data_IF_972520345205
#
_entry.id   IF_972520345205
#
_cell.length_a   1.000
_cell.length_b   1.000
_cell.length_c   1.000
_cell.angle_alpha   90.00
_cell.angle_beta   90.00
_cell.angle_gamma   90.00
#
_symmetry.space_group_name_H-M   'P 1'
#
loop_
_entity.id
_entity.type
_entity.pdbx_description
1 polymer ?
#
# COMPACT_ATOMS: atom_id res chain seq x y z
N UNK A 1 -37.41 29.92 -11.44
CA UNK A 1 -37.43 28.76 -10.38
C UNK A 1 -37.62 27.45 -10.32
N UNK A 2 -37.71 26.81 -11.72
CA UNK A 2 -37.92 25.63 -12.52
C UNK A 2 -36.63 25.03 -11.99
N UNK A 3 -35.67 25.73 -13.04
CA UNK A 3 -34.24 25.85 -13.45
C UNK A 3 -33.37 25.51 -12.23
N UNK A 4 -33.87 26.36 -11.38
CA UNK A 4 -32.94 25.77 -9.78
C UNK A 4 -33.61 24.17 -9.42
N UNK A 5 -34.32 24.27 -9.40
CA UNK A 5 -35.36 22.86 -8.74
C UNK A 5 -34.88 21.95 -9.73
N UNK A 6 -34.59 21.50 -10.67
CA UNK A 6 -34.08 21.00 -11.54
C UNK A 6 -32.50 20.30 -11.22
N UNK A 7 -31.98 21.23 -11.19
CA UNK A 7 -30.64 21.32 -10.69
C UNK A 7 -30.64 20.60 -9.01
N UNK A 8 -31.20 21.15 -8.23
CA UNK A 8 -30.99 20.79 -6.81
C UNK A 8 -32.06 19.27 -7.18
N UNK A 9 -32.63 18.55 -7.98
CA UNK A 9 -32.52 17.01 -8.40
C UNK A 9 -31.95 16.34 -8.77
N UNK A 10 -30.77 17.03 -9.54
CA UNK A 10 -29.58 16.35 -9.86
C UNK A 10 -28.64 16.31 -9.12
N UNK A 11 -28.34 16.95 -8.25
CA UNK A 11 -27.13 17.22 -7.56
C UNK A 11 -27.56 16.31 -6.18
N UNK A 12 -28.41 15.87 -5.50
CA UNK A 12 -28.92 15.26 -4.07
C UNK A 12 -28.71 14.39 -4.51
N UNK A 13 -28.34 12.85 -5.79
CA UNK A 13 -27.99 11.80 -5.39
C UNK A 13 -26.56 11.60 -5.34
N UNK A 14 -25.67 13.23 -6.30
CA UNK A 14 -24.41 12.91 -5.83
C UNK A 14 -23.76 12.86 -4.38
N UNK A 15 -24.46 13.98 -3.77
CA UNK A 15 -24.34 14.23 -2.34
C UNK A 15 -24.64 12.80 -1.20
N UNK A 16 -26.05 12.11 -1.57
CA UNK A 16 -25.98 11.32 -1.14
C UNK A 16 -24.78 9.58 -0.89
N UNK A 17 -24.95 10.01 -2.32
CA UNK A 17 -23.83 9.35 -2.25
C UNK A 17 -22.47 9.42 -1.60
N UNK A 18 -22.22 10.54 -1.63
CA UNK A 18 -20.95 10.63 -1.01
C UNK A 18 -21.24 10.69 0.72
N UNK A 19 -22.41 10.94 1.26
CA UNK A 19 -22.78 10.73 3.25
C UNK A 19 -22.74 9.20 3.05
N UNK A 20 -23.24 8.49 2.12
CA UNK A 20 -22.99 6.74 2.31
C UNK A 20 -21.85 6.46 2.28
N UNK A 21 -20.87 7.24 1.72
CA UNK A 21 -19.77 6.60 1.27
C UNK A 21 -19.05 6.69 3.37
N UNK A 22 -18.65 8.14 3.33
CA UNK A 22 -18.59 8.54 4.65
C UNK A 22 -18.70 7.71 5.53
N UNK A 23 -20.27 7.39 5.50
CA UNK A 23 -20.55 6.46 6.74
C UNK A 23 -20.23 5.16 6.57
N UNK A 24 -19.83 4.84 5.37
CA UNK A 24 -19.58 2.81 5.10
C UNK A 24 -18.11 3.02 5.63
N UNK A 25 -17.08 4.13 5.35
CA UNK A 25 -15.95 4.50 6.22
C UNK A 25 -16.12 4.31 7.37
N UNK A 26 -16.80 5.50 8.16
CA UNK A 26 -17.21 4.93 9.48
C UNK A 26 -17.65 3.82 9.81
N UNK A 27 -18.25 2.87 9.18
CA UNK A 27 -18.80 1.44 9.64
C UNK A 27 -17.66 0.76 9.41
N UNK A 28 -16.93 0.55 8.50
CA UNK A 28 -15.31 -0.16 8.82
C UNK A 28 -14.75 -0.31 10.25
N UNK A 29 -14.12 1.33 10.34
CA UNK A 29 -13.69 1.98 11.72
C UNK A 29 -14.25 0.64 13.16
N UNK A 30 -15.28 1.42 12.52
CA UNK A 30 -16.30 0.97 13.82
C UNK A 30 -16.44 -1.09 13.83
N UNK A 31 -16.35 -1.78 12.81
CA UNK A 31 -16.31 -3.30 12.87
C UNK A 31 -15.02 -3.63 13.14
N UNK A 32 -13.74 -2.52 12.85
CA UNK A 32 -12.63 -3.07 13.39
C UNK A 32 -12.45 -3.05 14.86
N UNK A 33 -12.77 -2.39 15.80
CA UNK A 33 -13.12 -1.98 17.44
C UNK A 33 -14.00 -3.07 17.80
N UNK A 34 -15.26 -3.43 17.08
CA UNK A 34 -16.20 -4.28 17.60
C UNK A 34 -16.33 -5.73 17.50
N UNK A 35 -15.13 -6.22 16.43
CA UNK A 35 -14.45 -7.36 16.56
C UNK A 35 -12.84 -7.39 16.45
N UNK A 36 -12.73 -7.36 17.57
CA UNK A 36 -10.63 -7.18 18.23
C UNK A 36 -10.73 -9.27 17.70
N UNK A 37 -8.72 -9.19 17.64
CA UNK A 37 -8.88 -10.39 17.45
C UNK A 37 -8.64 -11.10 18.63
N UNK A 38 -9.08 -12.93 17.98
CA UNK A 38 -9.31 -13.74 19.33
C UNK A 38 -8.54 -13.51 20.36
N UNK A 39 -8.75 -13.07 21.70
CA UNK A 39 -7.18 -13.18 22.50
C UNK A 39 -6.99 -14.32 22.48
N UNK A 40 -7.05 -15.42 21.80
CA UNK A 40 -5.77 -16.84 22.55
C UNK A 40 -4.80 -16.65 21.23
N UNK A 41 -4.98 -15.57 20.27
CA UNK A 41 -3.83 -15.51 19.19
C UNK A 41 -2.71 -14.75 19.82
N UNK A 42 -2.34 -13.30 20.27
CA UNK A 42 -1.68 -12.84 21.05
C UNK A 42 -0.98 -13.77 22.38
N UNK A 43 -1.84 -14.09 23.01
CA UNK A 43 -1.38 -15.09 24.06
C UNK A 43 -0.67 -16.31 23.74
N UNK A 44 -0.94 -16.70 22.61
CA UNK A 44 0.07 -17.93 22.16
C UNK A 44 0.98 -17.26 21.60
N UNK A 45 1.37 -16.41 20.88
CA UNK A 45 2.37 -16.00 20.30
C UNK A 45 3.31 -15.21 21.68
N UNK A 46 2.85 -14.55 22.60
CA UNK A 46 3.19 -14.20 23.83
C UNK A 46 4.21 -15.33 24.30
N UNK A 47 3.50 -16.24 24.48
CA UNK A 47 3.74 -17.55 25.10
C UNK A 47 4.88 -18.43 24.82
N UNK A 48 4.29 -18.14 23.68
CA UNK A 48 5.86 -19.42 22.48
C UNK A 48 6.97 -18.27 22.89
N UNK A 49 7.08 -17.02 22.82
CA UNK A 49 8.77 -16.18 22.30
C UNK A 49 9.40 -16.00 23.76
N UNK A 50 7.99 -16.27 24.45
CA UNK A 50 8.77 -15.83 26.07
C UNK A 50 9.05 -17.68 26.72
N UNK A 51 8.37 -18.12 26.61
CA UNK A 51 8.89 -19.87 26.88
C UNK A 51 10.36 -19.67 25.47
N UNK A 52 10.18 -19.68 24.22
CA UNK A 52 11.76 -19.87 23.73
C UNK A 52 12.89 -19.44 25.04
N UNK A 53 12.43 -18.06 25.21
CA UNK A 53 13.95 -17.59 26.00
C UNK A 53 13.90 -17.97 26.90
N UNK A 54 13.34 -18.35 27.96
CA UNK A 54 13.26 -18.45 29.72
C UNK A 54 14.14 -20.27 29.07
N UNK A 55 14.08 -21.00 27.83
CA UNK A 55 14.72 -22.03 27.95
C UNK A 55 16.10 -21.74 27.41
N UNK A 56 16.51 -20.45 26.40
CA UNK A 56 17.27 -20.46 25.77
C UNK A 56 18.34 -19.97 26.99
N UNK A 57 17.65 -19.03 27.75
CA UNK A 57 18.51 -18.50 29.30
C UNK A 57 18.99 -19.40 29.80
N UNK A 58 18.34 -20.83 30.01
CA UNK A 58 18.78 -22.11 30.87
C UNK A 58 19.75 -22.82 29.98
N UNK A 59 19.33 -23.30 28.69
CA UNK A 59 20.33 -24.08 28.00
C UNK A 59 21.65 -23.46 27.58
N UNK A 60 21.67 -21.99 26.85
CA UNK A 60 22.74 -21.30 26.72
C UNK A 60 23.93 -20.80 27.41
N UNK A 61 23.69 -21.14 29.22
CA UNK A 61 24.32 -20.47 30.00
C UNK A 61 25.93 -21.51 29.36
N UNK A 62 26.82 -20.38 29.67
CA UNK A 62 28.33 -21.18 29.43
C UNK A 62 28.68 -22.02 30.95
N UNK A 63 28.81 -23.22 30.85
CA UNK A 63 28.70 -23.81 32.08
C UNK A 63 30.87 -23.93 32.12
N UNK A 64 31.65 -23.05 32.86
CA UNK A 64 32.66 -22.89 33.37
C UNK A 64 33.18 -24.78 33.52
N UNK A 65 33.81 -25.19 32.94
CA UNK A 65 34.30 -26.56 33.20
C UNK A 65 35.86 -26.45 33.16
N UNK A 66 36.09 -26.54 34.29
CA UNK A 66 37.71 -26.56 34.86
C UNK A 66 38.64 -27.25 34.96
N UNK A 67 38.39 -27.96 33.14
CA UNK A 67 39.31 -29.06 32.71
C UNK A 67 39.23 -29.50 31.34
N UNK A 68 39.72 -28.63 31.09
CA UNK A 68 40.04 -29.29 29.16
C UNK A 68 39.96 -28.19 28.59
N UNK A 69 41.04 -28.07 27.83
CA UNK A 69 40.65 -26.94 26.53
C UNK A 69 40.02 -25.98 26.54
N UNK A 70 41.09 -24.47 26.59
CA UNK A 70 41.18 -23.30 26.24
C UNK A 70 40.71 -23.03 24.66
N UNK A 71 39.42 -23.14 24.04
CA UNK A 71 39.92 -22.82 22.32
C UNK A 71 38.19 -22.37 22.20
N UNK A 72 37.65 -22.02 23.07
CA UNK A 72 36.12 -21.53 22.71
C UNK A 72 36.10 -20.10 23.39
N UNK A 73 35.74 -19.15 22.73
CA UNK A 73 35.92 -18.15 23.07
C UNK A 73 34.41 -17.61 24.29
N UNK A 74 35.52 -17.31 25.58
CA UNK A 74 34.51 -17.35 26.98
C UNK A 74 33.92 -15.61 26.82
N UNK A 75 32.54 -15.49 25.94
CA UNK A 75 32.19 -13.92 25.95
C UNK A 75 31.54 -13.95 27.30
N UNK A 76 31.58 -13.40 27.88
CA UNK A 76 30.63 -13.11 29.49
C UNK A 76 29.33 -12.70 29.01
N UNK A 77 29.07 -12.34 27.95
CA UNK A 77 28.03 -11.93 27.33
C UNK A 77 27.48 -12.53 26.22
N UNK A 78 26.58 -13.27 25.78
CA UNK A 78 26.18 -14.14 24.99
C UNK A 78 25.65 -13.46 23.45
N UNK A 79 26.75 -12.79 23.49
CA UNK A 79 26.39 -11.76 22.00
C UNK A 79 25.28 -11.97 20.97
N UNK A 80 25.71 -13.07 20.28
CA UNK A 80 24.48 -14.09 19.96
C UNK A 80 23.13 -14.40 19.96
N UNK A 81 22.83 -15.07 21.03
CA UNK A 81 21.46 -15.04 21.84
C UNK A 81 20.89 -13.59 21.90
N UNK A 82 22.16 -12.64 22.47
CA UNK A 82 20.94 -11.30 22.50
C UNK A 82 20.78 -10.69 21.18
N UNK A 83 21.21 -10.82 20.15
CA UNK A 83 20.81 -10.22 18.93
C UNK A 83 19.72 -10.98 18.65
N UNK A 84 19.69 -12.18 18.48
CA UNK A 84 18.29 -13.02 18.72
C UNK A 84 17.08 -12.60 19.79
N UNK A 85 17.56 -12.18 20.62
CA UNK A 85 16.51 -11.75 21.49
C UNK A 85 15.70 -10.28 21.04
N UNK A 86 16.72 -9.48 20.44
CA UNK A 86 16.11 -7.94 19.91
C UNK A 86 16.01 -8.21 18.75
N UNK A 87 15.66 -9.65 18.18
CA UNK A 87 14.91 -9.68 16.99
C UNK A 87 13.08 -10.29 17.06
N UNK A 88 13.18 -11.21 17.65
CA UNK A 88 12.38 -11.85 17.99
C UNK A 88 11.54 -10.92 18.97
N UNK A 89 12.01 -10.68 20.03
CA UNK A 89 11.00 -9.91 21.00
C UNK A 89 10.86 -8.62 20.23
N UNK A 90 11.93 -7.60 19.82
CA UNK A 90 11.17 -6.81 18.49
C UNK A 90 10.40 -6.76 17.80
N UNK A 91 10.20 -7.91 17.61
CA UNK A 91 9.02 -8.30 16.08
C UNK A 91 7.51 -8.52 16.85
N UNK A 92 7.88 -9.19 18.08
CA UNK A 92 6.58 -9.30 19.20
C UNK A 92 6.04 -8.00 19.41
N UNK A 93 6.90 -7.01 19.84
CA UNK A 93 6.66 -6.06 20.12
C UNK A 93 6.11 -4.47 18.55
N UNK A 94 6.43 -4.99 17.64
CA UNK A 94 6.12 -4.46 16.60
C UNK A 94 4.72 -5.02 16.53
N UNK A 95 4.15 -6.09 16.50
CA UNK A 95 2.65 -6.34 16.61
C UNK A 95 2.14 -6.16 17.94
N UNK A 96 2.49 -5.97 18.96
CA UNK A 96 1.89 -5.24 20.00
C UNK A 96 1.57 -4.00 19.87
N UNK A 97 2.03 -3.18 19.27
CA UNK A 97 2.08 -2.04 18.74
C UNK A 97 1.02 -1.73 17.86
N UNK A 98 0.97 -2.83 16.94
CA UNK A 98 0.04 -2.33 15.59
C UNK A 98 -1.28 -2.83 15.98
N UNK A 99 -1.11 -3.50 16.59
CA UNK A 99 -2.31 -4.26 17.01
C UNK A 99 -3.88 -3.00 17.63
N UNK A 100 -3.48 -2.06 18.15
CA UNK A 100 -4.63 -0.74 18.59
C UNK A 100 -4.14 0.36 17.81
N UNK A 101 -3.90 0.71 16.25
CA UNK A 101 -3.76 1.96 16.30
C UNK A 101 -4.02 3.08 16.40
N UNK A 102 -5.21 3.30 17.24
CA UNK A 102 -5.95 4.24 17.73
C UNK A 102 -5.58 4.21 19.42
N UNK A 103 -4.39 4.33 19.64
CA UNK A 103 -4.25 4.01 21.41
C UNK A 103 -3.58 5.79 21.70
N UNK A 104 -2.78 6.01 22.55
CA UNK A 104 -1.79 7.20 22.38
C UNK A 104 -0.39 6.88 22.73
N UNK A 105 -0.09 5.96 21.77
CA UNK A 105 1.33 5.57 21.55
C UNK A 105 2.19 6.14 20.26
N UNK A 106 3.27 6.44 20.69
CA UNK A 106 3.99 7.64 19.53
C UNK A 106 3.74 7.24 18.07
N UNK A 107 3.76 6.20 18.14
CA UNK A 107 3.43 5.52 16.33
C UNK A 107 1.98 5.32 15.98
N UNK A 108 0.84 5.92 17.21
CA UNK A 108 -0.51 5.90 16.97
C UNK A 108 -0.94 6.63 15.94
N UNK A 109 -2.16 6.64 15.57
CA UNK A 109 -2.76 7.52 14.67
C UNK A 109 -3.27 8.74 15.03
N UNK A 110 -2.65 10.33 14.82
CA UNK A 110 -3.20 11.30 15.58
C UNK A 110 -4.69 11.86 15.22
N UNK A 111 -5.85 10.94 15.68
CA UNK A 111 -6.91 11.17 15.31
C UNK A 111 -7.57 12.62 15.78
N UNK A 112 -7.28 13.66 17.11
CA UNK A 112 -7.46 14.59 16.79
C UNK A 112 -7.03 15.90 16.56
N UNK A 113 -5.97 15.45 15.98
CA UNK A 113 -5.36 16.16 14.73
C UNK A 113 -5.94 16.36 13.44
N UNK A 114 -6.90 15.21 12.98
CA UNK A 114 -7.30 14.72 11.81
C UNK A 114 -8.73 15.67 12.00
N UNK A 115 -9.85 15.24 13.16
CA UNK A 115 -10.75 15.44 13.23
C UNK A 115 -10.93 17.13 13.17
N UNK A 116 -9.86 17.98 13.91
CA UNK A 116 -9.45 19.27 14.04
C UNK A 116 -9.49 19.83 12.78
N UNK A 117 -8.50 19.27 12.47
CA UNK A 117 -8.06 19.45 10.47
C UNK A 117 -9.38 19.52 9.34
N UNK A 118 -10.31 18.45 10.05
CA UNK A 118 -11.16 18.25 8.79
C UNK A 118 -12.87 18.78 9.44
N UNK A 119 -12.89 19.45 10.35
CA UNK A 119 -13.87 20.21 11.09
C UNK A 119 -13.79 21.76 10.62
N UNK A 120 -12.52 22.14 10.76
CA UNK A 120 -11.62 23.27 10.54
C UNK A 120 -11.78 23.93 8.81
N UNK A 121 -10.92 22.96 7.95
CA UNK A 121 -11.02 22.93 6.47
C UNK A 121 -13.02 22.78 6.02
N UNK A 122 -13.53 21.58 6.65
CA UNK A 122 -14.93 21.75 6.13
C UNK A 122 -15.68 22.88 6.30
N UNK A 123 -15.71 23.95 7.51
CA UNK A 123 -16.51 24.91 8.24
C UNK A 123 -15.39 26.11 6.91
N UNK A 124 -14.11 26.02 6.76
CA UNK A 124 -13.61 27.32 6.15
C UNK A 124 -13.83 27.23 4.50
N UNK A 125 -14.28 25.82 4.10
CA UNK A 125 -14.88 26.05 2.66
C UNK A 125 -16.24 26.10 2.05
N UNK A 126 -17.12 25.67 3.29
CA UNK A 126 -18.36 26.12 2.88
C UNK A 126 -18.70 27.75 3.47
N UNK A 127 -18.19 28.15 4.16
CA UNK A 127 -18.43 29.96 4.42
C UNK A 127 -17.67 30.50 3.83
N UNK A 128 -16.34 30.56 4.14
CA UNK A 128 -15.15 31.55 3.63
C UNK A 128 -14.73 31.30 2.35
N UNK A 129 -14.90 30.41 1.63
CA UNK A 129 -14.97 29.62 0.43
C UNK A 129 -16.02 29.58 -0.11
N UNK A 130 -17.30 29.70 0.19
CA UNK A 130 -18.40 29.31 -0.93
C UNK A 130 -18.73 30.97 -1.95
N UNK A 131 -18.43 30.59 -3.11
CA UNK A 131 -18.92 31.38 -4.23
C UNK A 131 -17.93 32.14 -4.58
N UNK A 132 -16.68 32.61 -3.95
CA UNK A 132 -15.67 33.06 -3.76
C UNK A 132 -14.12 32.82 -5.01
N UNK A 133 -14.57 32.82 -5.96
CA UNK A 133 -13.49 31.79 -7.16
C UNK A 133 -12.23 33.24 -7.44
N UNK A 134 -11.08 32.77 -7.43
CA UNK A 134 -10.03 33.67 -7.55
C UNK A 134 -10.36 34.53 -9.34
N UNK A 135 -10.28 35.57 -9.12
CA UNK A 135 -10.13 36.57 -10.21
C UNK A 135 -9.37 35.43 -11.72
N UNK A 136 -10.02 35.15 -12.40
CA UNK A 136 -9.67 34.35 -14.08
C UNK A 136 -8.85 35.45 -14.66
N UNK A 137 -7.61 35.01 -14.89
CA UNK A 137 -6.25 35.65 -15.31
C UNK A 137 -5.71 35.13 -16.25
N UNK A 138 -5.22 35.06 -17.02
CA UNK A 138 -4.31 34.28 -17.99
C UNK A 138 -2.97 33.96 -17.32
N UNK A 139 -2.99 32.41 -17.30
CA UNK A 139 -1.43 32.00 -16.66
C UNK A 139 -0.20 32.83 -17.46
N UNK A 140 0.66 32.41 -16.53
CA UNK A 140 2.19 32.77 -17.27
C UNK A 140 2.67 31.91 -18.17
N UNK A 141 1.78 30.53 -18.57
CA UNK A 141 2.17 29.43 -20.07
C UNK A 141 1.22 29.75 -20.69
N UNK A 142 0.14 30.71 -20.82
CA UNK A 142 -0.77 30.68 -21.55
C UNK A 142 -0.17 30.65 -23.55
N UNK A 143 0.70 31.48 -23.44
CA UNK A 143 1.68 31.14 -25.18
C UNK A 143 2.56 30.19 -25.10
N UNK A 144 2.95 29.01 -23.85
CA UNK A 144 3.95 28.07 -24.54
C UNK A 144 4.16 27.87 -22.99
N UNK A 145 4.11 26.10 -22.68
CA UNK A 145 4.78 25.54 -21.14
C UNK A 145 5.81 25.30 -21.21
N UNK A 146 6.93 26.40 -20.67
CA UNK A 146 8.50 25.77 -19.85
C UNK A 146 8.44 25.36 -18.90
N UNK A 147 8.94 24.02 -18.58
CA UNK A 147 8.51 23.85 -16.70
C UNK A 147 9.97 23.98 -16.90
N UNK A 148 9.99 25.53 -15.54
CA UNK A 148 11.09 25.52 -15.08
C UNK A 148 11.71 24.86 -13.48
N UNK A 149 13.11 24.34 -13.39
CA UNK A 149 13.18 23.46 -12.56
C UNK A 149 14.31 24.35 -11.78
N UNK A 150 14.38 23.84 -10.38
CA UNK A 150 15.41 25.19 -9.95
C UNK A 150 16.81 24.17 -10.23
N UNK A 151 17.94 24.95 -9.99
CA UNK A 151 19.64 24.32 -10.62
C UNK A 151 19.57 22.67 -10.14
N UNK A 152 19.65 22.71 -8.96
CA UNK A 152 19.82 21.12 -8.62
C UNK A 152 18.78 20.18 -9.03
N UNK A 153 17.39 20.62 -9.52
CA UNK A 153 16.38 19.47 -10.30
C UNK A 153 16.81 19.77 -11.32
N UNK A 154 16.82 20.52 -12.07
CA UNK A 154 17.49 20.62 -13.81
C UNK A 154 18.47 19.32 -13.55
N UNK A 155 19.70 19.10 -13.31
CA UNK A 155 20.46 17.79 -13.33
C UNK A 155 20.24 16.79 -13.36
N UNK A 156 18.74 16.22 -12.56
CA UNK A 156 18.08 15.16 -12.63
C UNK A 156 17.43 15.08 -14.20
N UNK A 157 17.94 13.76 -14.60
CA UNK A 157 16.92 13.78 -15.52
C UNK A 157 15.74 13.25 -15.82
N UNK A 158 15.01 13.68 -16.60
CA UNK A 158 13.99 13.75 -16.80
C UNK A 158 13.07 12.78 -17.87
N UNK A 159 13.30 11.52 -17.53
CA UNK A 159 12.79 9.84 -18.64
C UNK A 159 11.49 10.19 -18.26
N UNK A 160 10.45 10.61 -19.29
CA UNK A 160 9.32 10.41 -19.51
C UNK A 160 8.65 8.82 -19.51
N UNK A 161 8.24 8.29 -19.02
CA UNK A 161 8.06 7.16 -19.44
C UNK A 161 7.01 7.46 -20.79
N UNK A 162 8.06 6.07 -21.59
CA UNK A 162 7.43 6.04 -23.09
C UNK A 162 6.70 4.74 -23.27
N UNK A 163 5.63 4.10 -23.83
CA UNK A 163 4.84 2.71 -23.68
C UNK A 163 6.03 2.21 -24.38
N UNK A 164 5.90 0.80 -24.18
CA UNK A 164 6.79 -0.12 -24.61
C UNK A 164 6.89 -0.30 -25.96
N UNK A 165 6.08 0.31 -27.14
CA UNK A 165 5.76 -0.31 -27.76
C UNK A 165 6.16 1.57 -28.90
N UNK A 166 6.26 2.67 -28.09
CA UNK A 166 6.19 4.06 -29.04
C UNK A 166 7.25 4.11 -29.95
N UNK A 167 8.04 3.09 -30.07
CA UNK A 167 9.52 3.45 -31.14
C UNK A 167 9.69 1.98 -31.90
N UNK A 168 8.31 1.48 -32.21
CA UNK A 168 8.11 0.49 -33.13
C UNK A 168 7.59 0.95 -34.11
N UNK A 169 8.90 1.21 -35.08
CA UNK A 169 8.60 1.19 -36.76
C UNK A 169 7.64 0.50 -37.30
N UNK A 170 6.12 0.24 -37.80
CA UNK A 170 5.42 -0.50 -38.79
C UNK A 170 6.48 -0.44 -39.66
N UNK A 171 6.70 -1.31 -40.49
CA UNK A 171 7.03 -1.67 -41.86
C UNK A 171 5.72 -1.37 -42.43
N UNK A 172 6.12 -0.51 -43.12
CA UNK A 172 4.93 -0.20 -44.43
C UNK A 172 4.13 -0.82 -45.31
N UNK A 173 4.94 -2.12 -45.75
CA UNK A 173 4.27 -2.75 -46.37
C UNK A 173 4.29 -4.32 -46.00
N UNK A 174 3.55 -4.34 -44.74
CA UNK A 174 3.57 -5.80 -44.41
C UNK A 174 1.76 -5.83 -44.32
N UNK A 175 1.48 -6.18 -45.65
CA UNK A 175 -0.46 -6.63 -45.26
C UNK A 175 -1.24 -7.78 -44.73
N UNK A 176 0.25 -8.31 -44.49
CA UNK A 176 0.07 -9.80 -43.72
C UNK A 176 0.59 -10.37 -42.77
N UNK A 177 0.90 -10.45 -41.62
CA UNK A 177 1.25 -11.03 -40.75
C UNK A 177 0.81 -12.51 -40.53
N UNK A 178 1.79 -13.27 -41.30
CA UNK A 178 1.42 -14.77 -41.03
C UNK A 178 1.75 -15.36 -39.21
N UNK A 179 1.02 -15.46 -38.75
CA UNK A 179 0.99 -16.10 -37.52
C UNK A 179 1.19 -17.67 -37.58
N UNK A 180 2.61 -18.38 -37.12
CA UNK A 180 3.18 -19.43 -37.53
C UNK A 180 2.96 -20.38 -36.00
N UNK A 181 2.34 -21.18 -35.67
CA UNK A 181 2.48 -21.55 -34.01
C UNK A 181 3.83 -22.11 -33.43
N UNK A 182 4.28 -22.26 -32.12
CA UNK A 182 5.65 -21.89 -32.07
C UNK A 182 5.66 -23.46 -31.58
N UNK A 183 6.68 -24.00 -32.47
CA UNK A 183 7.49 -25.13 -32.24
C UNK A 183 7.88 -25.41 -31.11
N UNK A 184 7.17 -26.17 -29.67
CA UNK A 184 7.12 -26.90 -28.83
C UNK A 184 8.62 -27.84 -29.09
N UNK A 185 9.85 -27.47 -28.57
CA UNK A 185 10.77 -28.48 -28.23
C UNK A 185 10.47 -29.34 -27.33
N UNK A 186 10.22 -30.44 -27.71
CA UNK A 186 10.31 -31.98 -26.76
C UNK A 186 10.86 -32.09 -25.66
N UNK A 187 11.66 -31.07 -25.11
CA UNK A 187 12.53 -31.56 -24.01
C UNK A 187 11.93 -31.03 -22.53
N UNK A 188 10.43 -30.80 -22.35
CA UNK A 188 10.47 -30.15 -21.03
C UNK A 188 8.89 -30.89 -20.92
N UNK A 189 8.69 -31.99 -19.88
CA UNK A 189 7.61 -32.61 -19.66
C UNK A 189 6.95 -31.80 -18.74
N UNK A 190 5.74 -30.68 -18.86
CA UNK A 190 4.84 -30.28 -18.03
C UNK A 190 3.33 -30.41 -18.31
N UNK A 191 2.51 -30.25 -17.55
CA UNK A 191 1.45 -31.23 -17.50
C UNK A 191 0.37 -30.66 -18.81
N UNK A 192 -0.74 -31.83 -18.88
CA UNK A 192 -1.84 -31.22 -19.52
C UNK A 192 -2.83 -29.97 -18.89
N UNK A 193 -3.04 -29.14 -19.85
CA UNK A 193 -4.23 -28.82 -19.81
C UNK A 193 -4.73 -28.26 -20.53
N UNK A 194 -6.21 -29.05 -20.35
CA UNK A 194 -7.02 -29.33 -21.48
C UNK A 194 -8.10 -28.20 -22.13
N UNK A 195 -7.63 -27.98 -23.23
CA UNK A 195 -8.62 -26.73 -23.64
C UNK A 195 -9.95 -27.62 -24.05
N UNK A 196 -11.07 -27.28 -22.78
CA UNK A 196 -12.56 -27.42 -23.20
C UNK A 196 -12.77 -25.92 -24.19
N UNK A 197 -12.90 -26.55 -25.67
CA UNK A 197 -13.55 -25.69 -26.40
C UNK A 197 -14.92 -24.61 -26.03
N UNK A 198 -14.52 -23.06 -26.03
CA UNK A 198 -16.19 -22.45 -26.81
C UNK A 198 -15.48 -21.52 -26.72
N UNK A 199 -16.06 -20.82 -28.04
CA UNK A 199 -17.07 -19.27 -28.07
C UNK A 199 -15.79 -18.29 -27.93
N UNK A 200 -15.44 -17.87 -28.96
CA UNK A 200 -15.31 -16.41 -29.16
C UNK A 200 -16.65 -15.82 -30.25
N UNK A 201 -17.13 -15.00 -30.12
CA UNK A 201 -18.04 -14.60 -30.83
C UNK A 201 -17.64 -13.21 -31.68
N UNK A 202 -17.78 -13.46 -32.84
CA UNK A 202 -17.05 -11.88 -33.65
C UNK A 202 -18.06 -11.40 -34.21
N UNK A 203 -17.71 -9.93 -33.79
CA UNK A 203 -18.69 -8.37 -34.13
C UNK A 203 -17.97 -8.40 -35.36
N UNK A 204 -18.69 -8.07 -36.25
CA UNK A 204 -17.98 -7.07 -36.98
C UNK A 204 -18.60 -5.57 -37.03
N UNK A 205 -17.89 -4.37 -37.07
CA UNK A 205 -18.11 -3.05 -37.42
C UNK A 205 -17.85 -2.84 -38.57
N UNK A 206 -19.28 -2.33 -39.11
CA UNK A 206 -18.80 -1.62 -40.48
C UNK A 206 -18.73 -0.06 -40.68
N UNK A 207 -18.19 0.25 -41.63
CA UNK A 207 -18.27 1.32 -41.62
C UNK A 207 -19.28 2.27 -41.95
#
# INVERSE_FOLDING_TARGET
MLARNVHIIEQCPYLFQEIKKWRSNLEWIFNYDWVPLPLMYPQVVCLAVHLYFLVCILARQLIIVEHELKTEVDTYIPIMTSLQFVFYMGWMKVIEAVINPFGEDDDDFETNALIDRNITMGMMMVDQGYDRPPEVRRDPFWDGVRPLYSEESSRIPNNLPRGSVSHVKLASFVSEVIMMPHFRTKTRSEPAFSIAASIRRSVKVKE
#
